data_IF_062284157441
#
_entry.id   IF_062284157441
#
_cell.length_a   1.000
_cell.length_b   1.000
_cell.length_c   1.000
_cell.angle_alpha   90.00
_cell.angle_beta   90.00
_cell.angle_gamma   90.00
#
_symmetry.space_group_name_H-M   'P 1'
#
loop_
_entity.id
_entity.type
_entity.pdbx_description
1 polymer ?
#
# COMPACT_ATOMS: atom_id res chain seq x y z
N UNK A 1 17.60 34.80 -0.52
CA UNK A 1 16.65 34.88 0.82
C UNK A 1 15.37 35.56 0.00
N UNK A 2 13.95 34.70 0.27
CA UNK A 2 13.03 35.61 0.02
C UNK A 2 12.39 36.24 1.13
N UNK A 3 12.20 37.53 0.78
CA UNK A 3 12.04 38.49 2.10
C UNK A 3 10.58 37.87 2.67
N UNK A 4 10.89 37.52 3.89
CA UNK A 4 9.22 37.48 4.57
C UNK A 4 8.42 38.58 4.91
N UNK A 5 7.18 38.26 4.80
CA UNK A 5 6.44 40.04 4.86
C UNK A 5 6.57 40.21 6.51
N UNK A 6 6.40 41.63 6.66
CA UNK A 6 6.21 41.92 8.15
C UNK A 6 5.02 42.64 8.56
N UNK A 7 4.70 41.73 9.86
CA UNK A 7 3.26 41.72 10.94
C UNK A 7 3.10 43.60 10.75
N UNK A 8 1.75 43.41 10.61
CA UNK A 8 0.92 44.76 10.64
C UNK A 8 0.81 45.47 11.71
N UNK A 9 0.94 44.68 13.16
CA UNK A 9 0.69 44.90 14.34
C UNK A 9 1.85 45.18 15.22
N UNK A 10 3.02 44.11 14.82
CA UNK A 10 3.91 43.94 15.73
C UNK A 10 5.12 44.01 15.12
N UNK A 11 5.32 44.67 13.36
CA UNK A 11 6.63 43.96 12.54
C UNK A 11 7.35 43.03 12.64
N UNK A 12 7.35 41.90 13.43
CA UNK A 12 7.52 40.39 13.13
C UNK A 12 7.71 40.30 12.17
N UNK A 13 8.48 39.27 11.58
CA UNK A 13 8.67 38.40 10.68
C UNK A 13 7.44 37.24 10.73
N UNK A 14 6.54 37.26 9.30
CA UNK A 14 5.71 36.27 9.17
C UNK A 14 6.09 35.24 8.39
N UNK A 15 5.26 34.16 8.68
CA UNK A 15 5.50 32.45 8.20
C UNK A 15 4.52 32.43 7.13
N UNK A 16 4.80 31.89 5.56
CA UNK A 16 3.99 32.16 4.57
C UNK A 16 3.61 30.50 4.44
N UNK A 17 1.84 30.22 4.84
CA UNK A 17 1.46 28.93 4.27
C UNK A 17 0.48 29.25 3.14
N UNK A 18 0.63 28.26 2.14
CA UNK A 18 -0.51 28.04 0.82
C UNK A 18 -1.66 27.77 1.48
N UNK A 19 -2.54 28.59 1.19
CA UNK A 19 -3.71 27.66 1.27
C UNK A 19 -4.69 26.96 -0.14
N UNK A 20 -4.48 27.52 -1.34
CA UNK A 20 -4.51 27.18 -2.32
C UNK A 20 -4.25 27.95 -3.30
N UNK A 21 -4.86 27.59 -4.71
CA UNK A 21 -3.84 28.41 -6.02
C UNK A 21 -4.03 29.79 -5.94
N UNK A 22 -4.97 30.15 -5.26
CA UNK A 22 -5.30 31.47 -5.13
C UNK A 22 -5.05 32.45 -4.35
N UNK A 23 -4.76 31.98 -3.21
CA UNK A 23 -4.58 32.57 -1.51
C UNK A 23 -3.43 31.93 -1.18
N UNK A 24 -2.68 32.61 -0.73
CA UNK A 24 -1.35 32.71 0.51
C UNK A 24 -1.54 33.64 1.89
N UNK A 25 -1.51 32.55 2.83
CA UNK A 25 -1.54 33.45 4.67
C UNK A 25 -0.37 33.54 4.73
N UNK A 26 0.07 34.67 5.44
CA UNK A 26 0.97 35.13 6.37
C UNK A 26 0.63 35.14 6.93
N UNK A 27 0.82 34.53 8.60
CA UNK A 27 0.81 34.59 9.61
C UNK A 27 2.24 35.04 10.54
N UNK A 28 1.81 35.90 11.83
CA UNK A 28 2.33 36.47 12.27
C UNK A 28 3.63 35.80 12.83
N UNK A 29 5.01 35.58 12.95
CA UNK A 29 5.92 35.02 13.94
C UNK A 29 5.39 34.80 15.44
N UNK A 30 5.20 35.70 15.97
CA UNK A 30 4.61 35.73 17.42
C UNK A 30 3.40 34.64 17.48
N UNK A 31 2.81 34.19 17.02
CA UNK A 31 1.42 33.72 16.60
C UNK A 31 1.59 32.55 18.14
N UNK A 32 0.60 32.20 19.09
CA UNK A 32 -0.66 32.90 19.12
C UNK A 32 -0.76 34.27 19.93
N UNK A 33 0.81 34.56 20.81
CA UNK A 33 0.52 36.33 20.91
C UNK A 33 0.68 37.25 20.04
N UNK A 34 0.43 37.42 19.34
CA UNK A 34 0.02 38.08 18.42
C UNK A 34 -0.50 37.97 17.06
N UNK A 35 -2.20 38.00 17.14
CA UNK A 35 -3.24 37.36 15.77
C UNK A 35 -3.40 37.99 14.54
N UNK A 36 -1.97 39.01 14.55
CA UNK A 36 -2.02 39.82 13.10
C UNK A 36 -1.41 38.60 12.21
N UNK A 37 -2.20 38.30 11.14
CA UNK A 37 -2.01 37.59 9.86
C UNK A 37 -2.81 38.58 8.40
N UNK A 38 -2.05 38.39 7.40
CA UNK A 38 -2.03 38.66 5.84
C UNK A 38 -2.59 38.10 4.79
N UNK A 39 -3.92 37.97 3.94
CA UNK A 39 -4.09 36.87 3.07
C UNK A 39 -3.68 37.65 1.71
N UNK A 40 -2.67 37.12 1.37
CA UNK A 40 -2.37 37.25 -0.10
C UNK A 40 -3.42 36.78 -1.39
N UNK A 41 -3.14 37.36 -2.33
CA UNK A 41 -4.25 36.93 -3.39
C UNK A 41 -3.23 37.07 -4.37
N UNK A 42 -3.04 36.39 -5.19
CA UNK A 42 -2.51 35.71 -6.56
C UNK A 42 -3.16 34.54 -7.15
N UNK A 43 -1.96 34.32 -8.34
CA UNK A 43 -1.60 32.81 -8.81
C UNK A 43 -0.47 31.97 -8.30
N UNK A 44 -0.90 30.92 -7.37
CA UNK A 44 0.43 30.42 -6.74
C UNK A 44 0.28 29.07 -7.39
N UNK A 45 1.45 28.80 -7.74
CA UNK A 45 1.81 27.05 -8.30
C UNK A 45 1.81 26.05 -7.11
N UNK A 46 1.12 25.46 -6.98
CA UNK A 46 1.11 24.49 -5.99
C UNK A 46 2.62 23.27 -6.71
N UNK A 47 3.41 23.00 -5.62
CA UNK A 47 4.37 22.27 -5.95
C UNK A 47 3.83 21.02 -6.12
N UNK A 48 3.33 20.56 -7.69
CA UNK A 48 2.72 19.71 -8.20
C UNK A 48 2.38 19.17 -9.63
N UNK A 49 3.13 20.16 -10.37
CA UNK A 49 2.48 20.45 -12.02
C UNK A 49 3.47 20.43 -12.81
N UNK A 50 4.29 18.71 -13.21
CA UNK A 50 4.86 18.87 -14.70
C UNK A 50 5.11 17.10 -14.38
N UNK A 51 4.26 16.51 -14.42
CA UNK A 51 4.06 14.76 -14.27
C UNK A 51 3.09 14.58 -15.74
N UNK A 52 3.38 13.43 -15.66
CA UNK A 52 2.69 13.08 -17.00
C UNK A 52 1.23 12.93 -16.60
N UNK A 53 -0.01 13.05 -17.38
CA UNK A 53 -1.32 12.54 -17.30
C UNK A 53 -1.53 10.82 -17.63
N UNK A 54 -2.29 10.50 -16.53
CA UNK A 54 -2.09 8.68 -17.13
C UNK A 54 -3.67 8.82 -17.35
N UNK A 55 -4.26 7.98 -17.68
CA UNK A 55 -5.62 7.78 -17.40
C UNK A 55 -6.66 6.98 -16.47
N UNK A 56 -6.95 7.15 -15.71
CA UNK A 56 -8.04 6.29 -14.48
C UNK A 56 -8.86 5.21 -15.27
N UNK A 57 -8.19 3.99 -14.45
CA UNK A 57 -8.68 2.61 -15.00
C UNK A 57 -10.45 2.23 -14.58
N UNK A 58 -11.02 3.07 -13.60
CA UNK A 58 -12.48 2.70 -13.13
C UNK A 58 -12.79 4.19 -13.87
N UNK A 59 -13.01 4.85 -14.57
CA UNK A 59 -13.89 5.66 -14.86
C UNK A 59 -13.35 6.56 -16.60
N UNK A 60 -12.24 6.12 -16.82
CA UNK A 60 -11.30 6.79 -18.05
C UNK A 60 -11.05 8.15 -18.05
N UNK A 61 -11.15 9.08 -17.10
CA UNK A 61 -11.08 10.49 -16.02
C UNK A 61 -9.12 10.25 -16.25
N UNK A 62 -8.48 11.53 -16.34
CA UNK A 62 -7.32 11.84 -15.78
C UNK A 62 -6.92 11.74 -14.30
N UNK A 63 -5.83 11.35 -14.57
CA UNK A 63 -4.88 11.26 -13.22
C UNK A 63 -4.05 12.31 -13.14
N UNK A 64 -3.97 13.07 -12.02
CA UNK A 64 -2.69 13.82 -11.48
C UNK A 64 -1.80 13.42 -10.53
N UNK A 65 -0.51 14.18 -10.61
CA UNK A 65 0.70 13.42 -9.58
C UNK A 65 -0.05 14.73 -8.86
N UNK A 66 -0.20 14.01 -7.32
CA UNK A 66 0.06 14.71 -6.10
C UNK A 66 1.04 13.60 -5.11
N UNK A 67 1.46 15.10 -4.51
CA UNK A 67 2.59 14.40 -3.46
C UNK A 67 1.45 14.06 -2.19
N UNK A 68 1.26 12.79 -1.47
CA UNK A 68 1.16 12.79 0.10
C UNK A 68 1.83 12.77 0.57
N UNK A 69 1.83 12.53 2.33
CA UNK A 69 2.62 12.05 3.49
C UNK A 69 3.37 10.40 3.30
N UNK A 70 2.52 9.50 2.07
CA UNK A 70 3.09 8.19 1.82
C UNK A 70 4.13 8.40 0.57
N UNK A 71 4.56 9.30 -0.03
CA UNK A 71 4.98 9.57 -1.25
C UNK A 71 4.07 10.08 -2.47
N UNK A 72 4.72 10.37 -3.76
CA UNK A 72 3.99 10.50 -4.58
C UNK A 72 2.81 9.47 -5.56
N UNK A 73 2.25 9.98 -5.52
CA UNK A 73 0.92 9.15 -6.32
C UNK A 73 0.08 9.67 -7.32
N UNK A 74 -0.63 9.42 -8.37
CA UNK A 74 -1.86 9.50 -9.08
C UNK A 74 -2.80 9.72 -8.45
N UNK A 75 -3.94 10.95 -8.57
CA UNK A 75 -5.30 10.83 -8.60
C UNK A 75 -5.82 11.40 -8.89
N UNK A 76 -7.04 10.56 -8.97
CA UNK A 76 -8.20 11.09 -10.25
C UNK A 76 -8.18 12.49 -10.15
N UNK A 77 -8.66 12.87 -11.26
CA UNK A 77 -9.28 14.31 -11.36
C UNK A 77 -11.10 14.09 -11.14
N UNK A 78 -11.66 12.89 -11.14
CA UNK A 78 -12.93 13.26 -10.99
C UNK A 78 -13.37 12.96 -9.91
N UNK A 79 -14.42 14.03 -9.26
CA UNK A 79 -14.91 14.44 -8.05
C UNK A 79 -15.64 13.26 -7.38
N UNK A 80 -16.62 12.33 -8.49
CA UNK A 80 -16.84 10.68 -8.14
C UNK A 80 -16.17 9.46 -8.14
N UNK A 81 -15.03 9.50 -8.25
CA UNK A 81 -13.76 8.75 -8.34
C UNK A 81 -12.88 9.25 -7.58
N UNK A 82 -12.61 7.92 -6.46
CA UNK A 82 -11.74 7.93 -5.27
C UNK A 82 -10.61 7.64 -5.62
N UNK A 83 -10.40 7.00 -6.89
CA UNK A 83 -9.17 6.25 -7.04
C UNK A 83 -7.66 6.47 -7.13
N UNK A 84 -7.06 5.73 -6.62
CA UNK A 84 -5.88 6.13 -6.46
C UNK A 84 -4.45 5.62 -7.15
N UNK A 85 -3.58 5.80 -8.06
CA UNK A 85 -2.60 4.75 -8.22
C UNK A 85 -1.12 5.43 -7.50
N UNK A 86 -0.09 4.27 -7.37
CA UNK A 86 1.41 4.29 -6.98
C UNK A 86 1.95 5.00 -7.87
N UNK A 87 3.10 5.29 -7.87
CA UNK A 87 4.18 5.89 -7.96
C UNK A 87 5.30 4.91 -7.91
N UNK A 88 5.79 4.05 -8.69
CA UNK A 88 7.33 3.22 -8.57
C UNK A 88 8.32 3.85 -8.03
N UNK A 89 9.31 3.73 -7.54
CA UNK A 89 10.72 3.91 -7.55
C UNK A 89 11.73 5.25 -8.70
N UNK A 90 11.26 4.16 -9.96
CA UNK A 90 11.49 4.42 -11.11
C UNK A 90 10.40 5.29 -12.14
N UNK A 91 9.68 5.83 -11.20
CA UNK A 91 8.83 7.14 -11.62
C UNK A 91 7.57 6.48 -13.14
N UNK A 92 7.53 5.31 -12.88
CA UNK A 92 6.55 4.68 -13.32
C UNK A 92 4.85 4.87 -12.70
N UNK A 93 4.02 4.65 -12.88
CA UNK A 93 2.65 4.85 -12.69
C UNK A 93 2.53 3.28 -11.84
N UNK A 94 1.88 2.72 -10.89
CA UNK A 94 1.78 1.40 -10.56
C UNK A 94 0.84 0.96 -11.17
N UNK A 95 0.66 -0.41 -12.15
CA UNK A 95 -0.49 -0.74 -12.15
C UNK A 95 -1.73 -0.90 -11.80
N UNK A 96 -2.87 -0.76 -12.80
CA UNK A 96 -4.19 -1.19 -11.91
C UNK A 96 -4.33 -1.64 -10.50
N UNK A 97 -4.36 -1.37 -9.51
CA UNK A 97 -4.72 -1.96 -8.07
C UNK A 97 -5.63 -3.02 -8.52
N UNK A 98 -5.57 -4.29 -8.09
CA UNK A 98 -6.74 -5.28 -7.82
C UNK A 98 -7.52 -5.06 -6.78
N UNK A 99 -8.93 -5.31 -6.80
CA UNK A 99 -9.78 -5.23 -5.74
C UNK A 99 -9.31 -6.26 -4.71
N UNK A 100 -9.49 -5.51 -3.60
CA UNK A 100 -9.31 -6.63 -2.23
C UNK A 100 -9.79 -7.51 -2.38
N UNK A 101 -9.51 -8.80 -2.10
CA UNK A 101 -10.81 -9.79 -1.78
C UNK A 101 -10.98 -9.92 -0.09
N UNK A 102 -12.26 -10.00 0.28
CA UNK A 102 -12.73 -9.98 1.54
C UNK A 102 -12.79 -11.57 2.73
N UNK A 103 -12.33 -12.02 3.58
CA UNK A 103 -12.55 -12.81 4.15
C UNK A 103 -13.37 -12.86 5.05
N UNK A 104 -14.36 -12.70 5.73
CA UNK A 104 -14.96 -12.06 6.79
C UNK A 104 -14.97 -13.44 7.95
N UNK A 105 -15.10 -14.54 7.32
CA UNK A 105 -14.81 -15.67 8.04
C UNK A 105 -13.37 -15.88 8.96
N UNK A 106 -12.35 -15.28 8.33
CA UNK A 106 -11.13 -15.21 9.04
C UNK A 106 -11.11 -14.11 9.95
N UNK A 107 -11.24 -14.40 11.19
CA UNK A 107 -11.07 -13.31 12.05
C UNK A 107 -9.43 -12.79 11.98
N UNK A 108 -9.33 -11.44 12.66
CA UNK A 108 -8.05 -10.81 13.02
C UNK A 108 -7.44 -11.57 14.39
N UNK A 109 -6.39 -11.94 14.85
CA UNK A 109 -6.30 -11.67 16.48
C UNK A 109 -6.06 -10.47 17.35
N UNK A 110 -5.84 -9.52 17.13
CA UNK A 110 -5.62 -8.62 17.72
C UNK A 110 -6.95 -7.48 17.89
N UNK A 111 -7.84 -7.76 16.93
CA UNK A 111 -9.00 -6.88 16.55
C UNK A 111 -10.36 -7.62 16.16
N UNK A 112 -11.36 -6.93 16.51
CA UNK A 112 -12.62 -7.66 15.71
C UNK A 112 -13.11 -7.11 14.34
N UNK A 113 -11.68 -7.24 13.41
CA UNK A 113 -11.96 -7.10 12.38
C UNK A 113 -11.30 -8.68 11.65
N UNK A 114 -11.68 -8.52 10.55
CA UNK A 114 -11.16 -9.85 10.01
C UNK A 114 -10.31 -9.81 8.35
N UNK A 115 -9.37 -10.54 7.79
CA UNK A 115 -8.61 -10.63 7.41
C UNK A 115 -9.40 -10.11 5.80
N UNK A 116 -8.60 -9.82 4.65
CA UNK A 116 -8.56 -9.17 3.36
C UNK A 116 -7.13 -9.41 2.58
N UNK A 117 -7.58 -9.95 1.44
CA UNK A 117 -6.29 -10.24 0.65
C UNK A 117 -5.82 -9.51 0.15
N UNK A 118 -4.59 -8.63 0.29
CA UNK A 118 -4.22 -7.66 -0.78
C UNK A 118 -2.60 -8.00 -1.62
N UNK A 119 -3.12 -7.72 -2.78
CA UNK A 119 -1.92 -7.89 -3.71
C UNK A 119 -0.70 -6.28 -3.58
N UNK A 120 0.16 -6.60 -3.48
CA UNK A 120 1.04 -5.49 -2.99
C UNK A 120 2.54 -5.45 -3.59
N UNK A 121 3.40 -4.48 -3.41
CA UNK A 121 4.63 -4.69 -3.94
C UNK A 121 6.14 -5.80 -3.20
N UNK A 122 4.95 -6.24 -2.46
CA UNK A 122 5.90 -7.58 -2.07
C UNK A 122 5.24 -8.70 -1.96
N UNK A 123 4.41 -9.28 -3.03
CA UNK A 123 3.29 -9.81 -3.06
C UNK A 123 2.14 -10.02 -2.73
N UNK A 124 1.14 -11.38 -2.07
CA UNK A 124 -0.19 -11.38 -1.72
C UNK A 124 0.85 -11.24 -0.08
N UNK A 125 -0.82 -10.69 0.60
CA UNK A 125 -0.76 -11.03 2.12
C UNK A 125 -2.27 -10.48 2.79
N UNK A 126 -2.44 -11.38 3.97
CA UNK A 126 -3.85 -10.63 4.70
C UNK A 126 -3.29 -9.74 5.82
N UNK A 127 -4.33 -8.42 5.32
CA UNK A 127 -4.21 -7.92 6.26
C UNK A 127 -5.59 -7.21 6.50
N UNK A 128 -5.84 -6.42 8.21
CA UNK A 128 -7.25 -6.38 8.81
C UNK A 128 -8.02 -5.67 8.07
N UNK A 129 -9.24 -5.82 7.93
CA UNK A 129 -10.67 -4.84 7.08
C UNK A 129 -10.56 -3.47 7.50
N UNK A 130 -10.21 -3.02 8.66
CA UNK A 130 -10.29 -2.23 9.20
C UNK A 130 -8.81 -0.83 9.38
N UNK A 131 -8.02 -1.42 8.59
CA UNK A 131 -6.78 -0.34 8.60
C UNK A 131 -7.60 0.72 7.99
N UNK A 132 -6.74 1.99 8.63
CA UNK A 132 -5.42 2.04 9.53
C UNK A 132 -5.69 1.52 11.19
N UNK A 133 -7.33 1.71 11.71
CA UNK A 133 -7.06 0.94 12.86
C UNK A 133 -6.44 0.13 13.24
N UNK A 134 -6.54 -1.19 12.48
CA UNK A 134 -5.76 -2.72 12.57
C UNK A 134 -4.72 -2.37 11.81
N UNK A 135 -3.24 -2.74 12.33
CA UNK A 135 -2.02 -3.01 11.55
C UNK A 135 -1.76 -4.40 11.32
N UNK A 136 -2.59 -5.31 11.89
CA UNK A 136 -2.36 -7.06 11.82
C UNK A 136 -2.48 -6.94 10.54
N UNK A 137 -0.79 -8.17 10.01
CA UNK A 137 -0.95 -8.29 8.83
C UNK A 137 -0.12 -9.69 9.06
N UNK A 138 -0.23 -11.15 8.14
CA UNK A 138 0.45 -11.95 7.58
C UNK A 138 0.49 -12.62 6.57
N UNK A 139 1.32 -13.65 5.92
CA UNK A 139 1.01 -14.19 5.09
C UNK A 139 0.12 -15.24 4.79
N UNK A 140 -0.68 -15.45 3.66
CA UNK A 140 -1.91 -16.27 3.79
C UNK A 140 -1.40 -17.57 3.70
N UNK A 141 -2.22 -18.18 4.11
CA UNK A 141 -1.88 -19.87 4.41
C UNK A 141 -2.81 -20.33 2.65
N UNK A 142 -1.61 -21.75 2.32
CA UNK A 142 -2.50 -22.34 1.13
C UNK A 142 -3.39 -22.80 1.33
N UNK A 143 -4.08 -23.34 2.48
CA UNK A 143 -5.59 -24.03 3.06
C UNK A 143 -6.11 -22.61 2.58
N UNK A 144 -5.85 -22.02 3.41
CA UNK A 144 -7.29 -20.95 3.46
C UNK A 144 -7.42 -20.40 1.96
N UNK A 145 -6.92 -20.24 1.05
CA UNK A 145 -6.57 -19.30 -0.12
C UNK A 145 -7.60 -20.74 -0.91
N UNK A 146 -7.22 -22.36 -1.09
CA UNK A 146 -7.67 -23.46 -1.72
C UNK A 146 -9.32 -23.43 -0.73
N UNK A 147 -9.30 -22.84 0.33
CA UNK A 147 -10.74 -23.07 0.92
C UNK A 147 -11.68 -21.92 0.25
N UNK A 148 -11.41 -20.79 -0.06
CA UNK A 148 -11.56 -19.70 -1.01
C UNK A 148 -11.62 -19.22 -2.21
N UNK A 149 -11.46 -20.56 -3.32
CA UNK A 149 -10.50 -20.70 -4.38
C UNK A 149 -11.72 -19.52 -5.32
N UNK A 150 -13.01 -20.06 -5.49
CA UNK A 150 -13.82 -19.24 -6.19
C UNK A 150 -13.39 -17.73 -6.09
N UNK A 151 -13.20 -17.00 -4.74
CA UNK A 151 -13.62 -15.99 -4.73
C UNK A 151 -12.02 -15.23 -4.99
N UNK A 152 -11.39 -15.71 -5.05
CA UNK A 152 -9.77 -15.89 -5.95
C UNK A 152 -9.81 -15.34 -7.37
N UNK A 153 -9.38 -14.05 -7.78
CA UNK A 153 -8.68 -13.58 -9.35
C UNK A 153 -7.91 -14.87 -9.68
N UNK A 154 -8.17 -15.31 -10.76
CA UNK A 154 -7.64 -15.87 -11.80
C UNK A 154 -6.39 -16.18 -11.79
N UNK A 155 -5.66 -15.21 -11.50
CA UNK A 155 -4.06 -14.99 -11.33
C UNK A 155 -3.38 -15.96 -10.11
N UNK A 156 -4.49 -15.75 -9.44
CA UNK A 156 -3.68 -16.48 -8.34
C UNK A 156 -4.44 -17.47 -7.54
N UNK A 157 -5.09 -18.44 -8.69
CA UNK A 157 -6.12 -19.76 -8.71
C UNK A 157 -4.70 -20.32 -8.21
N UNK A 158 -3.91 -20.50 -9.39
CA UNK A 158 -2.54 -21.75 -9.08
C UNK A 158 -1.92 -21.70 -7.84
N UNK A 159 -2.03 -20.37 -6.82
CA UNK A 159 -1.87 -20.95 -5.46
C UNK A 159 -2.42 -22.17 -4.29
N UNK A 160 -3.49 -21.92 -5.00
CA UNK A 160 -4.85 -23.35 -4.25
C UNK A 160 -4.16 -24.13 -4.65
N UNK A 161 -3.38 -24.92 -5.55
CA UNK A 161 -3.30 -26.26 -6.20
C UNK A 161 -1.75 -26.66 -5.51
N UNK A 162 -1.32 -25.36 -4.21
CA UNK A 162 0.23 -26.02 -3.78
C UNK A 162 -0.17 -26.74 -2.46
N UNK A 163 1.05 -27.64 -1.90
CA UNK A 163 1.12 -28.25 -0.80
C UNK A 163 0.66 -27.44 0.11
N UNK A 164 -0.53 -27.52 0.96
CA UNK A 164 -1.19 -27.01 2.07
C UNK A 164 -0.18 -27.32 3.84
N UNK A 165 0.73 -28.14 3.54
CA UNK A 165 1.39 -28.50 4.22
C UNK A 165 2.92 -29.16 3.94
N UNK A 166 3.85 -28.67 5.00
CA UNK A 166 4.98 -29.70 4.95
C UNK A 166 4.50 -31.43 5.07
N UNK A 167 6.11 -32.32 4.87
CA UNK A 167 6.27 -33.50 5.71
C UNK A 167 6.20 -33.53 7.09
N UNK A 168 6.08 -32.76 7.91
CA UNK A 168 5.80 -32.90 9.39
C UNK A 168 4.60 -32.21 9.63
N UNK A 169 3.48 -31.76 8.79
CA UNK A 169 2.29 -31.14 9.18
C UNK A 169 2.42 -30.21 9.06
N UNK A 170 3.13 -29.32 8.93
CA UNK A 170 3.41 -27.79 9.54
C UNK A 170 2.87 -27.06 8.18
N UNK A 171 1.89 -25.93 8.72
CA UNK A 171 1.10 -25.36 7.18
C UNK A 171 1.98 -24.40 6.82
N UNK A 172 1.82 -24.47 5.15
CA UNK A 172 1.95 -23.73 4.15
C UNK A 172 1.96 -22.63 3.96
N UNK A 173 2.39 -21.11 3.97
CA UNK A 173 2.32 -19.92 3.89
C UNK A 173 2.43 -19.65 2.40
N UNK A 174 1.88 -18.61 1.65
CA UNK A 174 2.36 -17.97 0.13
C UNK A 174 3.61 -16.93 0.49
N UNK A 175 4.57 -16.70 0.12
CA UNK A 175 5.67 -15.83 0.24
C UNK A 175 6.07 -15.28 -1.05
N UNK A 176 6.96 -14.28 -1.31
CA UNK A 176 7.35 -13.14 -2.24
C UNK A 176 8.94 -13.08 -2.45
N UNK A 177 9.38 -13.79 -3.62
CA UNK A 177 10.75 -13.95 -4.09
C UNK A 177 10.62 -12.44 -4.91
N UNK A 178 11.75 -11.27 -4.23
CA UNK A 178 11.92 -9.96 -4.72
C UNK A 178 12.58 -10.32 -6.14
N UNK A 179 13.76 -11.71 -5.70
CA UNK A 179 14.68 -11.60 -6.73
C UNK A 179 13.94 -12.47 -7.83
N UNK A 180 12.86 -13.27 -8.08
CA UNK A 180 12.13 -13.87 -9.12
C UNK A 180 11.50 -13.02 -9.50
N UNK A 181 10.74 -12.43 -8.67
CA UNK A 181 9.63 -11.89 -8.59
C UNK A 181 8.12 -12.24 -8.63
N UNK A 182 8.44 -13.45 -8.24
CA UNK A 182 7.03 -14.74 -7.95
C UNK A 182 6.68 -14.71 -6.68
N UNK A 183 5.50 -15.56 -6.65
CA UNK A 183 5.14 -16.05 -5.37
C UNK A 183 5.89 -17.59 -5.46
N UNK A 184 6.12 -17.69 -4.09
CA UNK A 184 6.46 -19.46 -3.42
C UNK A 184 5.66 -19.76 -2.12
N UNK A 185 5.86 -20.55 -2.12
CA UNK A 185 5.13 -21.89 -0.77
C UNK A 185 6.06 -21.91 0.18
N UNK A 186 6.55 -22.06 1.61
CA UNK A 186 7.35 -22.15 2.16
C UNK A 186 6.69 -22.42 3.42
N UNK A 187 6.98 -23.32 4.64
CA UNK A 187 6.49 -23.76 5.78
C UNK A 187 7.21 -22.89 6.70
N UNK A 188 7.02 -22.31 7.92
CA UNK A 188 7.57 -21.86 9.11
C UNK A 188 7.45 -21.86 10.37
N UNK A 189 8.66 -22.31 11.26
CA UNK A 189 9.13 -22.32 12.25
C UNK A 189 8.58 -21.14 12.99
N UNK A 190 8.19 -20.77 14.17
CA UNK A 190 8.11 -19.43 14.78
C UNK A 190 8.50 -17.99 13.81
N UNK A 191 7.82 -17.80 12.12
CA UNK A 191 8.23 -17.23 11.36
C UNK A 191 9.30 -17.45 10.31
N UNK A 192 10.24 -18.11 10.97
CA UNK A 192 11.38 -18.31 10.16
C UNK A 192 11.58 -19.46 9.24
N UNK A 193 12.22 -19.83 8.07
CA UNK A 193 12.14 -21.09 7.13
C UNK A 193 11.86 -22.47 7.76
N UNK A 194 11.46 -22.87 7.89
CA UNK A 194 11.37 -24.30 8.13
C UNK A 194 12.76 -25.09 7.34
N UNK A 195 12.84 -24.61 6.25
CA UNK A 195 13.74 -25.33 5.17
C UNK A 195 12.61 -26.22 4.08
N UNK A 196 11.70 -25.78 4.24
CA UNK A 196 10.68 -26.54 2.81
C UNK A 196 10.30 -25.30 2.52
N UNK A 197 10.00 -25.47 1.23
CA UNK A 197 9.67 -24.60 0.33
C UNK A 197 9.14 -25.18 -1.14
N UNK A 198 8.28 -24.91 -1.66
CA UNK A 198 7.82 -25.25 -2.74
C UNK A 198 7.52 -23.88 -4.37
N UNK A 199 8.12 -24.20 -5.36
CA UNK A 199 8.23 -22.78 -6.22
C UNK A 199 7.16 -23.58 -7.37
N UNK A 200 6.87 -22.98 -8.29
CA UNK A 200 5.60 -23.04 -9.29
C UNK A 200 6.15 -22.98 -10.57
N UNK A 201 6.73 -24.04 -10.64
CA UNK A 201 7.52 -23.93 -12.53
C UNK A 201 6.74 -24.96 -13.46
N UNK A 202 6.80 -24.39 -14.97
CA UNK A 202 6.18 -25.21 -16.02
C UNK A 202 4.69 -25.69 -15.51
N UNK A 203 3.93 -25.29 -14.96
CA UNK A 203 2.41 -25.63 -14.14
C UNK A 203 2.81 -26.47 -13.31
N UNK A 204 3.63 -26.69 -12.66
CA UNK A 204 4.13 -28.18 -11.57
C UNK A 204 4.77 -27.32 -10.34
N UNK A 205 4.62 -27.91 -9.23
CA UNK A 205 4.86 -27.48 -7.61
C UNK A 205 6.33 -28.54 -7.51
N UNK A 206 7.33 -27.44 -7.85
CA UNK A 206 8.80 -28.52 -7.34
C UNK A 206 9.12 -28.23 -6.10
N UNK A 207 8.93 -29.13 -4.93
CA UNK A 207 9.59 -29.18 -3.90
C UNK A 207 11.00 -29.42 -3.24
N UNK A 208 11.66 -28.38 -2.87
CA UNK A 208 12.69 -28.38 -1.98
C UNK A 208 12.64 -28.63 -0.45
N UNK A 209 13.35 -29.49 -0.23
CA UNK A 209 13.14 -29.91 1.15
C UNK A 209 14.71 -30.33 2.04
N UNK A 210 14.62 -28.97 2.78
CA UNK A 210 16.45 -28.95 3.73
C UNK A 210 15.78 -29.05 5.03
N UNK A 211 14.68 -29.57 5.40
CA UNK A 211 14.72 -29.37 6.86
C UNK A 211 15.89 -30.48 8.00
N UNK A 212 15.87 -29.93 9.04
CA UNK A 212 16.05 -30.84 9.70
C UNK A 212 15.27 -31.43 10.19
N UNK A 213 15.73 -33.02 10.13
CA UNK A 213 14.91 -34.08 10.60
C UNK A 213 14.79 -34.09 12.28
N UNK A 214 13.19 -33.79 12.64
CA UNK A 214 13.02 -33.74 13.98
C UNK A 214 13.49 -34.92 14.65
N UNK A 215 14.43 -34.63 15.45
CA UNK A 215 15.02 -35.84 16.46
C UNK A 215 13.86 -36.43 16.81
N UNK A 216 13.68 -37.60 16.53
CA UNK A 216 13.01 -38.86 16.78
C UNK A 216 13.20 -38.85 18.46
#
# INVERSE_FOLDING_TARGET
>A
LRAKKRCPICETAMDAYLIDDKRKMHVCGNNPNCEGYVVEYGEFKVKGYDGPVVECDKCGSDMVLKNGRFGKYMDCTSETCKNTRKILKNGEVAPPKEDPVHFPELPCENSDAYFVLRDGASGLFMAASNFPKSRETRAPLVSELARFEERLPEKFKYLTTAPQEDPDGRPAVVRFSRKTKENYVRSEDDGKPSGWTALYVDGKWEITDKRKKAKA
#
